data_IF_472152059356
#
_entry.id   IF_472152059356
#
_cell.length_a   1.000
_cell.length_b   1.000
_cell.length_c   1.000
_cell.angle_alpha   90.00
_cell.angle_beta   90.00
_cell.angle_gamma   90.00
#
_symmetry.space_group_name_H-M   'P 1'
#
loop_
_entity.id
_entity.type
_entity.pdbx_description
1 polymer ?
#
# COMPACT_ATOMS: atom_id res chain seq x y z
N UNK A 1 -44.73 -48.63 19.38
CA UNK A 1 -45.92 -47.42 19.88
C UNK A 1 -45.13 -46.79 20.90
N UNK A 2 -44.48 -45.68 21.27
CA UNK A 2 -44.86 -44.20 22.03
C UNK A 2 -43.85 -43.45 21.71
N UNK A 3 -44.61 -42.41 21.33
CA UNK A 3 -44.28 -40.44 20.68
C UNK A 3 -43.50 -39.79 22.47
N UNK A 4 -42.56 -39.00 22.01
CA UNK A 4 -42.64 -37.63 22.59
C UNK A 4 -42.21 -37.49 24.53
N UNK A 5 -41.46 -36.79 24.44
CA UNK A 5 -41.61 -35.30 24.25
C UNK A 5 -40.37 -34.71 24.66
N UNK A 6 -39.78 -34.07 24.20
CA UNK A 6 -39.71 -32.06 24.34
C UNK A 6 -39.17 -31.72 25.80
N UNK A 7 -38.07 -30.65 25.41
CA UNK A 7 -37.63 -29.89 26.59
C UNK A 7 -36.74 -29.42 27.12
N UNK A 8 -35.48 -28.97 27.10
CA UNK A 8 -35.51 -27.45 27.15
C UNK A 8 -35.13 -26.76 28.68
N UNK A 9 -34.14 -26.47 28.67
CA UNK A 9 -33.42 -25.40 29.50
C UNK A 9 -32.05 -25.61 30.56
N UNK A 10 -31.37 -24.40 30.05
CA UNK A 10 -29.95 -23.83 30.80
C UNK A 10 -29.78 -24.46 32.33
N UNK A 11 -28.12 -24.26 31.98
CA UNK A 11 -27.84 -23.92 33.19
C UNK A 11 -26.13 -24.19 32.54
N UNK A 12 -25.57 -23.19 32.52
CA UNK A 12 -24.43 -21.62 32.73
C UNK A 12 -23.70 -22.61 34.46
N UNK A 13 -22.48 -21.80 33.88
CA UNK A 13 -21.72 -22.07 35.02
C UNK A 13 -20.72 -22.99 34.82
N UNK A 14 -19.36 -22.78 34.91
CA UNK A 14 -18.29 -21.25 34.85
C UNK A 14 -16.84 -21.81 35.01
N UNK A 15 -15.54 -21.51 34.16
CA UNK A 15 -14.29 -21.10 34.79
C UNK A 15 -13.72 -20.73 33.81
N UNK A 16 -12.48 -19.73 33.27
CA UNK A 16 -12.11 -19.05 34.38
C UNK A 16 -11.19 -18.76 33.17
N UNK A 17 -10.40 -17.46 33.48
CA UNK A 17 -9.34 -17.03 33.58
C UNK A 17 -8.28 -17.02 33.10
N UNK A 18 -8.36 -16.99 31.72
CA UNK A 18 -6.37 -16.76 31.12
C UNK A 18 -6.68 -15.20 30.35
N UNK A 19 -5.96 -14.21 31.70
CA UNK A 19 -5.41 -13.18 31.74
C UNK A 19 -3.75 -13.31 30.92
N UNK A 20 -3.52 -12.29 30.27
CA UNK A 20 -2.17 -12.15 29.86
C UNK A 20 -0.91 -13.18 29.59
N UNK A 21 -0.98 -13.22 27.75
CA UNK A 21 -0.17 -12.64 27.47
C UNK A 21 -0.27 -11.87 26.24
N UNK A 22 -0.70 -10.85 26.02
CA UNK A 22 -1.27 -9.84 25.02
C UNK A 22 0.17 -9.52 24.83
N UNK A 23 1.27 -10.46 23.62
CA UNK A 23 2.41 -9.98 23.07
C UNK A 23 2.08 -8.55 22.38
N UNK A 24 2.72 -7.52 22.70
CA UNK A 24 3.51 -6.49 22.31
C UNK A 24 4.00 -6.89 21.13
N UNK A 25 3.38 -6.80 19.98
CA UNK A 25 3.79 -6.56 18.78
C UNK A 25 4.93 -5.58 18.61
N UNK A 26 5.91 -5.61 18.44
CA UNK A 26 6.74 -5.02 18.72
C UNK A 26 6.42 -3.82 17.45
N UNK A 27 5.87 -2.63 17.97
CA UNK A 27 5.53 -1.46 17.08
C UNK A 27 7.07 -1.26 16.17
N UNK A 28 7.11 -2.01 15.05
CA UNK A 28 8.16 -1.21 13.80
C UNK A 28 7.70 0.11 13.75
N UNK A 29 7.35 0.83 14.56
CA UNK A 29 7.47 2.54 14.35
C UNK A 29 9.02 2.49 13.16
N UNK A 30 8.49 3.30 11.96
CA UNK A 30 9.34 3.70 10.96
C UNK A 30 9.83 3.59 9.83
N UNK A 31 8.56 1.89 9.41
CA UNK A 31 8.39 1.86 8.45
C UNK A 31 6.97 2.82 7.73
N UNK A 32 7.71 3.89 6.96
CA UNK A 32 6.41 4.86 6.05
C UNK A 32 5.24 3.40 5.33
N UNK A 33 3.63 3.52 4.95
CA UNK A 33 3.19 1.93 4.85
C UNK A 33 3.64 2.59 3.48
N UNK A 34 4.38 1.24 3.28
CA UNK A 34 4.58 0.57 1.91
C UNK A 34 3.27 0.77 1.27
N UNK A 35 2.55 1.56 0.17
CA UNK A 35 1.56 1.43 -0.20
C UNK A 35 1.55 0.23 -0.85
N UNK A 36 0.59 -1.05 -0.15
CA UNK A 36 0.33 -2.08 -0.94
C UNK A 36 -0.75 -2.05 -1.79
N UNK A 37 -0.61 -1.56 -3.32
CA UNK A 37 -0.91 -1.50 -4.26
C UNK A 37 -1.91 -2.66 -4.38
N UNK A 38 -3.11 -2.80 -4.18
CA UNK A 38 -3.80 -4.43 -4.19
C UNK A 38 -4.24 -4.03 -6.03
N UNK A 39 -3.23 -5.42 -6.62
CA UNK A 39 -4.01 -5.56 -8.12
C UNK A 39 -5.34 -5.75 -8.44
N UNK A 40 -6.03 -5.19 -9.21
CA UNK A 40 -7.68 -5.39 -9.33
C UNK A 40 -8.11 -6.79 -9.79
N UNK A 41 -6.85 -7.20 -10.12
CA UNK A 41 -7.57 -8.85 -10.67
C UNK A 41 -7.59 -9.81 -9.23
N UNK A 42 -6.93 -9.07 -7.71
CA UNK A 42 -7.01 -9.70 -6.45
C UNK A 42 -8.11 -9.32 -6.22
N UNK A 43 -8.69 -8.07 -6.62
CA UNK A 43 -9.63 -7.48 -5.75
C UNK A 43 -10.89 -8.70 -6.21
N UNK A 44 -10.74 -8.94 -7.55
CA UNK A 44 -11.97 -9.77 -8.42
C UNK A 44 -11.87 -11.30 -7.90
N UNK A 45 -10.87 -11.93 -7.15
CA UNK A 45 -10.70 -13.22 -6.78
C UNK A 45 -11.18 -13.22 -5.60
N UNK A 46 -10.86 -12.05 -4.29
CA UNK A 46 -10.93 -12.23 -3.17
C UNK A 46 -13.02 -11.92 -3.68
N UNK A 47 -13.29 -11.85 -3.94
CA UNK A 47 -14.85 -11.42 -4.37
C UNK A 47 -15.66 -12.00 -5.20
N UNK A 48 -14.71 -13.62 -5.15
CA UNK A 48 -15.33 -14.25 -6.26
C UNK A 48 -16.95 -14.56 -5.98
N UNK A 49 -16.99 -15.45 -4.64
CA UNK A 49 -18.19 -15.42 -4.52
C UNK A 49 -19.64 -14.41 -4.76
N UNK A 50 -19.10 -13.32 -4.56
CA UNK A 50 -20.14 -12.30 -4.89
C UNK A 50 -20.39 -11.89 -5.83
N UNK A 51 -19.20 -12.17 -6.87
CA UNK A 51 -19.15 -11.94 -8.49
C UNK A 51 -19.60 -13.45 -8.95
N UNK A 52 -19.61 -14.31 -7.84
CA UNK A 52 -20.40 -15.84 -8.35
C UNK A 52 -19.53 -16.24 -10.05
N UNK A 53 -18.32 -15.98 -9.68
CA UNK A 53 -17.17 -16.70 -10.57
C UNK A 53 -16.93 -17.90 -10.84
N UNK A 54 -17.08 -18.27 -12.03
CA UNK A 54 -16.69 -19.79 -12.34
C UNK A 54 -15.41 -20.07 -12.06
N UNK A 55 -15.26 -21.45 -12.00
CA UNK A 55 -13.65 -21.98 -11.57
C UNK A 55 -13.02 -21.42 -12.91
N UNK A 56 -13.36 -21.43 -14.40
CA UNK A 56 -12.77 -21.17 -15.04
C UNK A 56 -12.67 -19.75 -15.88
N UNK A 57 -13.67 -18.70 -14.84
CA UNK A 57 -12.89 -17.42 -14.60
C UNK A 57 -11.88 -17.43 -13.35
N UNK A 58 -12.36 -17.97 -12.81
CA UNK A 58 -11.20 -18.06 -11.86
C UNK A 58 -9.45 -18.52 -12.08
N UNK A 59 -9.50 -19.12 -13.14
CA UNK A 59 -8.14 -20.03 -13.75
C UNK A 59 -7.52 -18.92 -14.78
N UNK A 60 -8.41 -18.34 -15.31
CA UNK A 60 -8.39 -17.34 -16.03
C UNK A 60 -7.45 -16.17 -15.55
N UNK A 61 -8.43 -15.74 -14.18
CA UNK A 61 -7.74 -14.39 -13.25
C UNK A 61 -6.55 -14.57 -13.32
N UNK A 62 -6.32 -16.00 -12.21
CA UNK A 62 -5.25 -16.79 -11.63
C UNK A 62 -4.28 -16.25 -12.86
N UNK A 63 -4.23 -17.05 -14.22
CA UNK A 63 -3.33 -16.61 -15.07
C UNK A 63 -3.00 -14.93 -15.39
N UNK A 64 -4.29 -14.11 -15.37
CA UNK A 64 -3.79 -12.70 -15.64
C UNK A 64 -2.86 -11.88 -14.83
N UNK A 65 -3.35 -12.38 -13.29
CA UNK A 65 -2.38 -12.29 -11.94
C UNK A 65 -1.18 -12.33 -12.07
N UNK A 66 -0.70 -13.73 -12.64
CA UNK A 66 0.84 -14.43 -13.45
C UNK A 66 1.18 -13.75 -14.27
N UNK A 67 0.70 -13.18 -15.14
CA UNK A 67 1.58 -12.72 -16.17
C UNK A 67 1.50 -10.91 -15.59
N UNK A 68 0.31 -10.33 -15.18
CA UNK A 68 0.83 -8.63 -14.41
C UNK A 68 1.65 -8.63 -13.81
N UNK A 69 1.90 -9.95 -12.32
CA UNK A 69 3.57 -10.27 -11.71
C UNK A 69 4.29 -10.06 -12.21
N UNK A 70 4.59 -10.82 -13.57
CA UNK A 70 5.98 -10.85 -15.04
C UNK A 70 6.35 -9.66 -14.99
N UNK A 71 5.11 -8.83 -15.62
CA UNK A 71 5.08 -7.54 -16.07
C UNK A 71 5.77 -6.38 -15.18
N UNK A 72 5.09 -6.77 -13.96
CA UNK A 72 5.85 -5.58 -12.94
C UNK A 72 6.88 -5.77 -12.18
N UNK A 73 7.31 -7.54 -12.38
CA UNK A 73 9.01 -7.75 -11.54
C UNK A 73 9.86 -6.53 -11.78
N UNK A 74 10.22 -6.17 -12.87
CA UNK A 74 11.41 -5.42 -13.31
C UNK A 74 11.06 -3.99 -13.01
N UNK A 75 9.72 -3.63 -12.54
CA UNK A 75 9.27 -2.16 -11.94
C UNK A 75 8.97 -2.00 -10.61
N UNK A 76 9.05 -3.33 -9.74
CA UNK A 76 8.95 -3.71 -8.60
C UNK A 76 10.69 -3.28 -8.27
N UNK A 77 11.28 -3.92 -8.63
CA UNK A 77 12.64 -3.72 -8.64
C UNK A 77 13.15 -2.47 -8.91
N UNK A 78 12.72 -1.62 -9.73
CA UNK A 78 13.41 -0.65 -10.19
C UNK A 78 12.55 0.31 -9.04
N UNK A 79 11.29 0.04 -8.47
CA UNK A 79 11.29 0.95 -7.23
C UNK A 79 12.31 1.09 -5.89
N UNK A 80 12.41 -0.48 -5.24
CA UNK A 80 13.19 -0.84 -4.34
C UNK A 80 14.69 -0.37 -4.11
N UNK A 81 15.14 -0.09 -5.84
CA UNK A 81 16.47 0.27 -5.64
C UNK A 81 16.50 2.34 -5.60
N UNK A 82 15.32 2.92 -6.15
CA UNK A 82 15.29 4.31 -5.68
C UNK A 82 14.85 4.26 -4.39
N UNK A 83 14.29 3.27 -3.66
CA UNK A 83 14.04 3.59 -2.35
C UNK A 83 15.12 3.23 -1.23
N UNK A 84 15.67 2.11 -1.57
CA UNK A 84 17.13 1.85 -1.44
C UNK A 84 17.92 3.43 -1.33
N UNK A 85 18.18 4.12 -2.43
CA UNK A 85 19.28 5.02 -2.61
C UNK A 85 18.46 6.03 -1.42
N UNK A 86 17.46 6.39 -1.70
CA UNK A 86 16.64 7.64 -0.05
C UNK A 86 16.70 7.18 1.10
N UNK A 87 16.75 5.54 1.46
CA UNK A 87 17.80 5.80 3.11
C UNK A 87 19.16 5.76 2.75
N UNK A 88 19.86 5.61 2.03
CA UNK A 88 21.12 6.17 1.87
C UNK A 88 21.39 7.89 1.99
N UNK A 89 20.76 8.48 1.24
CA UNK A 89 20.78 9.80 1.26
C UNK A 89 20.22 10.62 2.62
N UNK A 90 19.34 10.03 3.13
CA UNK A 90 18.88 10.51 4.24
C UNK A 90 19.69 10.34 5.92
N UNK A 91 20.59 9.14 5.90
CA UNK A 91 21.46 9.36 6.78
C UNK A 91 21.70 10.56 7.48
N UNK A 92 21.54 10.89 8.31
CA UNK A 92 22.23 12.05 9.40
C UNK A 92 23.32 11.86 9.54
N UNK A 93 23.82 12.77 9.04
CA UNK A 93 25.27 12.77 8.85
C UNK A 93 26.09 12.69 10.43
N UNK A 94 26.53 10.83 11.06
CA UNK A 94 27.43 10.92 12.34
C UNK A 94 28.65 11.23 11.70
N UNK A 95 29.16 12.40 11.53
CA UNK A 95 30.57 13.05 11.34
C UNK A 95 30.82 14.24 12.59
N UNK A 96 31.34 13.65 13.36
CA UNK A 96 31.46 14.45 14.86
C UNK A 96 32.00 15.61 15.07
N UNK A 97 30.95 16.72 15.45
CA UNK A 97 32.10 17.80 16.32
C UNK A 97 31.02 18.31 17.42
N UNK A 98 32.35 17.59 18.43
CA UNK A 98 31.40 18.13 20.00
C UNK A 98 31.22 19.99 19.79
N UNK A 99 30.30 20.00 20.24
CA UNK A 99 30.15 22.12 20.59
C UNK A 99 28.87 22.06 20.68
N UNK A 100 27.77 21.99 21.36
CA UNK A 100 27.69 23.00 22.48
C UNK A 100 27.30 24.49 22.25
N UNK A 101 26.26 25.09 22.37
CA UNK A 101 25.79 26.24 22.14
C UNK A 101 24.38 26.12 21.42
N UNK A 102 23.53 27.27 22.40
CA UNK A 102 22.97 28.24 22.77
C UNK A 102 21.47 28.02 21.50
N UNK A 103 20.39 27.86 22.02
CA UNK A 103 19.22 28.13 21.86
C UNK A 103 19.33 29.66 21.93
N UNK A 104 18.99 30.26 20.23
CA UNK A 104 18.65 31.72 20.18
C UNK A 104 17.51 31.55 19.01
N UNK A 105 16.65 32.16 19.28
CA UNK A 105 15.34 32.61 18.36
C UNK A 105 15.72 33.48 17.66
N UNK A 106 15.85 33.52 16.46
CA UNK A 106 15.33 34.42 15.70
C UNK A 106 14.32 34.08 14.12
N UNK A 107 12.93 34.69 14.02
CA UNK A 107 12.16 34.25 12.78
C UNK A 107 13.44 34.85 11.54
N UNK A 108 13.62 34.13 10.50
CA UNK A 108 14.14 34.56 9.25
C UNK A 108 13.00 34.14 7.62
N UNK A 109 12.53 35.24 7.58
CA UNK A 109 11.83 35.25 6.12
C UNK A 109 12.82 35.03 5.07
N UNK A 110 13.36 34.36 4.48
CA UNK A 110 13.89 34.09 2.77
C UNK A 110 15.44 34.00 2.96
N UNK A 111 16.15 33.23 2.61
CA UNK A 111 17.16 32.91 1.85
C UNK A 111 16.98 31.54 1.17
N UNK A 112 17.02 31.33 0.22
CA UNK A 112 17.08 30.66 -1.22
C UNK A 112 18.69 29.87 -1.48
N UNK A 113 19.73 30.11 -0.64
CA UNK A 113 21.10 30.29 -0.95
C UNK A 113 21.72 29.56 -0.13
N UNK A 114 21.07 28.03 0.00
CA UNK A 114 21.84 26.60 0.29
C UNK A 114 23.48 26.92 -0.41
N UNK A 115 24.00 26.68 0.35
CA UNK A 115 25.66 25.95 -0.67
C UNK A 115 25.07 25.10 -1.50
N UNK A 116 25.65 25.11 -2.73
CA UNK A 116 25.83 25.03 -4.69
C UNK A 116 25.41 23.34 -4.21
N UNK A 117 26.20 22.56 -3.16
CA UNK A 117 26.00 21.23 -2.79
C UNK A 117 24.31 20.85 -1.95
N UNK A 118 23.68 21.42 -1.87
CA UNK A 118 22.62 21.58 -1.47
C UNK A 118 21.55 21.57 -2.08
N UNK A 119 21.46 22.61 -3.28
CA UNK A 119 20.84 22.52 -4.64
C UNK A 119 20.96 21.22 -5.71
N UNK A 120 22.35 20.73 -5.21
CA UNK A 120 22.35 19.41 -5.91
C UNK A 120 22.20 18.57 -5.70
N UNK A 121 22.17 18.15 -4.42
CA UNK A 121 20.83 17.17 -3.55
C UNK A 121 19.71 17.47 -3.96
N UNK A 122 18.87 18.49 -3.50
CA UNK A 122 17.25 18.63 -3.86
C UNK A 122 17.35 18.29 -5.77
N UNK A 123 17.83 18.82 -6.43
CA UNK A 123 17.75 18.41 -7.93
C UNK A 123 17.55 16.67 -8.00
N UNK A 124 19.03 15.67 -7.34
CA UNK A 124 18.45 14.60 -7.52
C UNK A 124 17.43 13.92 -6.67
N UNK A 125 17.12 14.47 -6.01
CA UNK A 125 15.44 13.90 -4.70
C UNK A 125 14.54 14.38 -5.46
N UNK A 126 14.46 15.53 -6.43
CA UNK A 126 13.41 15.63 -7.19
C UNK A 126 12.97 14.67 -8.62
N UNK A 127 14.56 14.81 -9.15
CA UNK A 127 14.48 13.31 -10.51
C UNK A 127 14.14 12.10 -9.77
N UNK A 128 14.68 11.60 -8.53
CA UNK A 128 14.22 10.30 -8.03
C UNK A 128 12.72 10.00 -7.77
N UNK A 129 12.50 11.46 -6.98
CA UNK A 129 10.93 11.37 -6.80
C UNK A 129 9.97 10.98 -8.23
N UNK A 130 10.62 11.87 -9.27
CA UNK A 130 10.18 11.93 -10.71
C UNK A 130 9.74 10.57 -11.20
N UNK A 131 10.94 9.73 -11.02
CA UNK A 131 11.18 8.59 -11.42
C UNK A 131 10.30 7.28 -10.94
N UNK A 132 10.04 7.28 -9.17
CA UNK A 132 9.65 6.93 -8.33
C UNK A 132 7.68 7.05 -9.11
N UNK A 133 7.20 8.00 -9.19
CA UNK A 133 5.77 8.44 -9.85
C UNK A 133 5.92 7.88 -11.15
N UNK A 134 6.60 8.32 -11.94
CA UNK A 134 6.41 7.49 -13.53
C UNK A 134 6.71 5.70 -13.26
N UNK A 135 7.46 5.24 -12.43
CA UNK A 135 6.91 3.28 -12.08
C UNK A 135 6.00 3.31 -11.44
N UNK A 136 5.16 3.86 -10.62
CA UNK A 136 4.32 3.57 -10.11
C UNK A 136 2.97 4.01 -10.99
N UNK A 137 2.74 4.93 -11.74
CA UNK A 137 1.90 4.58 -12.74
C UNK A 137 2.42 3.77 -14.25
N UNK A 138 3.38 3.39 -14.55
CA UNK A 138 3.25 2.20 -15.41
C UNK A 138 2.92 0.90 -14.77
N UNK A 139 3.05 0.57 -13.55
CA UNK A 139 2.13 -0.08 -13.01
C UNK A 139 0.75 -0.28 -12.69
N UNK A 140 -0.07 0.67 -12.68
CA UNK A 140 -1.10 1.32 -12.21
C UNK A 140 -1.81 1.19 -13.73
N UNK A 141 -1.28 1.48 -15.47
CA UNK A 141 -1.72 0.98 -16.33
C UNK A 141 -0.96 -0.72 -16.88
N UNK A 142 -0.55 -1.28 -16.31
CA UNK A 142 -0.20 -2.08 -16.77
C UNK A 142 -1.38 -3.02 -15.59
N UNK A 143 -1.91 -2.87 -14.19
CA UNK A 143 -3.20 -3.55 -13.93
C UNK A 143 -4.75 -2.66 -14.66
N UNK A 144 -4.64 -2.09 -15.01
CA UNK A 144 -5.50 -1.55 -15.83
C UNK A 144 -5.87 -2.12 -16.66
N UNK A 145 -4.73 -2.69 -17.97
CA UNK A 145 -4.59 -2.91 -18.62
C UNK A 145 -5.18 -4.70 -18.70
N UNK A 146 -4.84 -5.26 -17.93
CA UNK A 146 -4.83 -6.93 -17.24
C UNK A 146 -6.69 -6.51 -16.68
N UNK A 147 -7.10 -5.61 -15.98
CA UNK A 147 -8.54 -5.66 -15.76
C UNK A 147 -9.50 -5.47 -16.92
N UNK A 148 -9.21 -5.01 -17.75
CA UNK A 148 -9.77 -4.99 -19.61
C UNK A 148 -9.95 -6.37 -19.86
N UNK A 149 -8.45 -6.94 -20.08
CA UNK A 149 -8.88 -8.48 -19.80
C UNK A 149 -9.80 -9.03 -19.68
N UNK A 150 -9.40 -8.84 -18.32
CA UNK A 150 -10.19 -9.77 -17.84
C UNK A 150 -12.01 -9.61 -17.00
N UNK A 151 -12.47 -7.90 -17.99
CA UNK A 151 -13.76 -7.69 -17.77
C UNK A 151 -14.37 -8.22 -19.01
N UNK A 152 -13.67 -8.58 -19.97
CA UNK A 152 -13.86 -10.02 -21.00
C UNK A 152 -14.47 -11.10 -21.20
N UNK A 153 -13.87 -11.74 -19.81
CA UNK A 153 -14.14 -13.12 -19.26
C UNK A 153 -15.38 -13.11 -18.35
N UNK A 154 -15.82 -11.63 -17.93
CA UNK A 154 -17.15 -11.28 -17.09
C UNK A 154 -18.05 -11.40 -17.89
N UNK A 155 -19.28 -12.15 -17.53
CA UNK A 155 -20.86 -12.05 -18.23
C UNK A 155 -20.80 -10.55 -17.87
N UNK A 156 -22.27 -10.52 -18.52
CA UNK A 156 -22.66 -8.95 -18.97
C UNK A 156 -23.39 -8.59 -16.93
N UNK A 157 -24.16 -9.28 -16.39
CA UNK A 157 -24.37 -9.51 -15.47
C UNK A 157 -23.58 -9.02 -14.01
N UNK A 158 -22.51 -9.72 -14.48
CA UNK A 158 -21.04 -9.52 -13.15
C UNK A 158 -20.62 -8.15 -13.58
N UNK A 159 -20.15 -7.46 -14.94
CA UNK A 159 -19.60 -6.75 -15.23
C UNK A 159 -19.86 -5.37 -14.11
N UNK A 160 -21.12 -4.93 -13.63
CA UNK A 160 -21.45 -4.18 -13.15
C UNK A 160 -20.59 -4.01 -11.70
N UNK A 161 -20.96 -4.64 -11.21
CA UNK A 161 -19.97 -5.01 -9.37
C UNK A 161 -18.93 -5.30 -9.57
N UNK A 162 -18.52 -6.06 -10.62
CA UNK A 162 -16.72 -6.05 -10.73
C UNK A 162 -16.51 -4.53 -10.94
N UNK A 163 -16.80 -3.52 -11.85
CA UNK A 163 -16.28 -1.97 -12.42
C UNK A 163 -16.46 -1.37 -10.46
N UNK A 164 -17.32 -1.57 -10.00
CA UNK A 164 -17.54 -1.13 -8.79
C UNK A 164 -16.66 -1.17 -7.69
N UNK A 165 -16.24 -2.93 -7.68
CA UNK A 165 -15.35 -2.99 -6.82
C UNK A 165 -13.59 -2.00 -6.98
N UNK A 166 -13.74 -2.19 -8.37
CA UNK A 166 -12.46 -2.02 -8.46
C UNK A 166 -12.47 -0.10 -8.86
N UNK A 167 -13.49 0.62 -9.02
CA UNK A 167 -13.56 1.97 -8.24
C UNK A 167 -13.66 2.59 -7.27
N UNK A 168 -13.59 1.49 -6.42
CA UNK A 168 -13.40 1.78 -5.05
C UNK A 168 -12.21 1.40 -4.24
N UNK A 169 -11.93 0.41 -5.05
CA UNK A 169 -10.09 0.36 -4.80
C UNK A 169 -9.25 1.33 -5.54
N UNK A 170 -9.20 1.43 -6.48
CA UNK A 170 -9.07 2.80 -7.28
C UNK A 170 -8.82 3.93 -6.30
N UNK A 171 -10.16 4.43 -5.93
CA UNK A 171 -10.34 5.69 -5.22
C UNK A 171 -9.46 5.51 -3.72
N UNK A 172 -9.11 4.46 -3.33
CA UNK A 172 -8.83 4.09 -1.85
C UNK A 172 -7.43 4.34 -2.26
N UNK A 173 -6.49 4.53 -3.30
CA UNK A 173 -5.16 4.04 -3.55
C UNK A 173 -4.63 5.49 -3.89
N UNK A 174 -5.94 6.41 -4.88
CA UNK A 174 -5.62 7.43 -4.71
C UNK A 174 -5.56 8.43 -4.04
N UNK A 175 -6.37 8.43 -2.67
CA UNK A 175 -6.57 8.85 -1.68
C UNK A 175 -4.69 9.07 -0.72
N UNK A 176 -4.45 7.41 -0.93
CA UNK A 176 -3.39 6.98 -0.20
C UNK A 176 -2.32 7.66 -0.65
N UNK A 177 -1.98 7.91 -2.02
CA UNK A 177 -1.31 8.59 -2.88
C UNK A 177 -1.52 9.95 -2.56
N UNK A 178 -2.59 10.69 -2.41
CA UNK A 178 -2.59 12.03 -2.22
C UNK A 178 -1.88 12.50 -0.74
N UNK A 179 -2.82 11.72 0.02
CA UNK A 179 -2.14 11.76 1.79
C UNK A 179 -0.11 11.64 1.65
N UNK A 180 0.27 10.61 0.35
CA UNK A 180 1.75 10.39 0.54
C UNK A 180 1.90 12.17 0.47
N UNK A 181 1.51 12.13 -0.78
CA UNK A 181 2.17 13.63 -1.46
C UNK A 181 1.74 14.73 -0.33
N UNK A 182 0.83 14.43 0.27
CA UNK A 182 0.39 15.87 1.54
C UNK A 182 1.98 15.62 2.19
N UNK A 183 2.09 14.67 2.58
CA UNK A 183 3.13 14.44 3.76
C UNK A 183 4.59 14.81 3.32
N UNK A 184 4.82 14.39 2.23
CA UNK A 184 6.39 14.98 0.99
C UNK A 184 6.11 16.07 1.38
N UNK A 185 5.15 16.92 0.96
CA UNK A 185 5.09 18.73 0.71
C UNK A 185 5.71 19.26 2.59
N UNK A 186 4.83 17.95 3.79
CA UNK A 186 4.92 19.06 4.69
C UNK A 186 6.31 18.54 5.47
N UNK A 187 6.88 17.67 4.72
CA UNK A 187 8.31 17.38 5.33
C UNK A 187 8.20 16.29 6.36
N UNK A 188 7.08 15.79 6.87
CA UNK A 188 6.75 14.94 7.55
C UNK A 188 7.22 13.15 7.32
N UNK A 189 8.50 13.01 6.91
CA UNK A 189 8.95 12.05 6.63
C UNK A 189 10.23 10.92 6.77
#
# INVERSE_FOLDING_TARGET
MKRMTRTMLLLWVSLALAACARSTASQREGEAPAMAFKPSLAVLLEHRAELALTAEQVDRFEKLEFSLHEKNLGLQHQLDVLRAQSKKDNRPWHGGYMGGGTHDAHGGKGSSTGPPEAEQARAVRRERLERIDSTLRQMQDNDTLSYIEAEKVLSDAQKPRARELFSQERDKLLKQLEALHFRLRKGDY
#
